data_IF_403870910116
#
_entry.id   IF_403870910116
#
_cell.length_a   1.000
_cell.length_b   1.000
_cell.length_c   1.000
_cell.angle_alpha   90.00
_cell.angle_beta   90.00
_cell.angle_gamma   90.00
#
_symmetry.space_group_name_H-M   'P 1'
#
loop_
_entity.id
_entity.type
_entity.pdbx_description
1 polymer ?
#
# COMPACT_ATOMS: atom_id res chain seq x y z
N UNK A 1 -29.85 45.94 -20.55
CA UNK A 1 -30.63 45.17 -19.80
C UNK A 1 -30.22 44.14 -18.55
N UNK A 2 -30.60 43.61 -17.73
CA UNK A 2 -30.21 43.68 -16.21
C UNK A 2 -29.97 42.17 -15.98
N UNK A 3 -28.51 41.87 -15.35
CA UNK A 3 -28.31 40.77 -14.26
C UNK A 3 -26.74 40.72 -13.51
N UNK A 4 -26.92 41.99 -12.81
CA UNK A 4 -26.96 41.52 -11.12
C UNK A 4 -25.66 40.14 -11.14
N UNK A 5 -24.78 40.08 -10.72
CA UNK A 5 -24.22 39.90 -8.95
C UNK A 5 -24.44 38.74 -8.27
N UNK A 6 -23.53 38.17 -8.41
CA UNK A 6 -22.40 38.32 -6.70
C UNK A 6 -21.54 37.92 -7.02
N UNK A 7 -20.20 38.93 -6.58
CA UNK A 7 -19.00 38.71 -6.01
C UNK A 7 -19.44 39.08 -4.54
N UNK A 8 -19.37 38.21 -3.83
CA UNK A 8 -19.02 38.75 -2.44
C UNK A 8 -18.27 37.61 -1.32
N UNK A 9 -16.80 38.11 -1.40
CA UNK A 9 -16.07 37.58 -0.54
C UNK A 9 -16.40 37.34 1.02
N UNK A 10 -15.69 35.92 1.31
CA UNK A 10 -16.25 35.71 3.21
C UNK A 10 -15.09 34.35 3.46
N UNK A 11 -14.02 34.71 3.67
CA UNK A 11 -13.20 33.57 4.48
C UNK A 11 -13.68 32.25 5.08
N UNK A 12 -13.23 31.37 4.60
CA UNK A 12 -12.92 29.97 5.06
C UNK A 12 -11.45 29.59 4.83
N UNK A 13 -10.57 30.76 6.40
CA UNK A 13 -9.73 29.88 7.08
C UNK A 13 -9.55 29.04 7.56
N UNK A 14 -8.84 28.33 8.13
CA UNK A 14 -8.77 26.88 8.50
C UNK A 14 -8.69 25.66 8.40
N UNK A 15 -7.75 25.23 7.42
CA UNK A 15 -6.95 23.80 7.55
C UNK A 15 -5.15 24.03 7.20
N UNK A 16 -4.47 24.92 7.52
CA UNK A 16 -3.54 25.25 8.42
C UNK A 16 -3.57 24.71 9.89
N UNK A 17 -3.52 23.44 9.99
CA UNK A 17 -3.55 22.40 11.19
C UNK A 17 -2.48 21.03 10.72
N UNK A 18 -1.19 21.22 10.35
CA UNK A 18 -0.57 19.78 9.91
C UNK A 18 -0.74 19.27 11.29
N UNK A 19 -0.92 18.28 11.21
CA UNK A 19 -0.34 17.03 11.79
C UNK A 19 1.10 16.86 10.74
N UNK A 20 2.21 16.36 11.76
CA UNK A 20 3.37 15.75 10.91
C UNK A 20 2.56 14.45 10.86
N UNK A 21 2.33 13.98 9.27
CA UNK A 21 2.03 12.82 8.61
C UNK A 21 3.24 12.04 8.24
N UNK A 22 3.36 11.43 9.59
CA UNK A 22 4.25 10.41 9.48
C UNK A 22 3.45 9.25 8.77
N UNK A 23 3.95 9.08 7.65
CA UNK A 23 3.08 7.94 6.47
C UNK A 23 2.41 6.47 7.76
N UNK A 24 1.18 6.46 7.52
CA UNK A 24 0.67 5.31 8.59
C UNK A 24 1.12 4.06 8.30
N UNK A 25 2.18 4.16 7.63
CA UNK A 25 3.12 2.75 7.18
C UNK A 25 4.60 2.96 7.39
N UNK A 26 5.30 2.53 7.82
CA UNK A 26 6.66 2.65 8.07
C UNK A 26 7.29 2.13 7.06
N UNK A 27 8.34 2.74 6.45
CA UNK A 27 8.45 2.40 4.83
C UNK A 27 9.63 1.51 4.98
N UNK A 28 10.13 0.29 4.27
CA UNK A 28 10.73 -0.69 4.52
C UNK A 28 10.26 -1.95 3.84
N UNK A 29 11.20 -3.05 4.49
CA UNK A 29 10.86 -4.24 3.83
C UNK A 29 10.20 -4.93 4.61
N UNK A 30 8.85 -6.02 4.47
CA UNK A 30 7.46 -6.19 4.91
C UNK A 30 7.81 -7.48 4.22
N UNK A 31 7.72 -8.84 5.20
CA UNK A 31 7.87 -10.20 4.86
C UNK A 31 6.90 -10.97 5.69
N UNK A 32 6.45 -11.65 4.38
CA UNK A 32 5.33 -13.06 4.99
C UNK A 32 5.83 -13.40 6.24
N UNK A 33 5.33 -13.85 7.05
CA UNK A 33 5.82 -14.46 8.34
C UNK A 33 5.78 -16.15 8.68
N UNK A 34 4.82 -16.70 7.43
CA UNK A 34 5.00 -17.72 7.05
C UNK A 34 5.90 -18.26 6.43
N UNK A 35 6.21 -18.00 5.63
CA UNK A 35 7.00 -17.98 3.83
C UNK A 35 8.10 -17.96 4.29
N UNK A 36 8.57 -19.60 3.68
CA UNK A 36 10.11 -19.29 4.00
C UNK A 36 10.97 -18.50 3.39
N UNK A 37 12.58 -18.46 3.79
CA UNK A 37 12.99 -17.77 3.60
C UNK A 37 13.72 -16.86 1.93
N UNK A 38 13.12 -17.85 1.22
CA UNK A 38 13.02 -16.93 0.05
C UNK A 38 11.51 -16.52 -0.76
N UNK A 39 10.63 -16.09 0.20
CA UNK A 39 9.27 -16.28 0.42
C UNK A 39 8.56 -14.59 0.12
N UNK A 40 7.28 -14.60 0.49
CA UNK A 40 6.95 -13.02 -0.12
C UNK A 40 7.36 -12.12 0.75
N UNK A 41 7.52 -10.91 0.20
CA UNK A 41 8.10 -9.56 0.37
C UNK A 41 7.25 -8.19 0.26
N UNK A 42 7.38 -7.41 0.56
CA UNK A 42 7.00 -5.96 -0.06
C UNK A 42 8.01 -5.00 0.55
N UNK A 43 7.95 -4.30 -0.73
CA UNK A 43 9.49 -3.43 -0.01
C UNK A 43 8.56 -2.02 -0.21
N UNK A 44 7.96 -1.00 0.75
CA UNK A 44 7.62 0.46 0.41
C UNK A 44 8.42 1.44 0.16
N UNK A 45 8.76 2.44 -0.17
CA UNK A 45 9.74 3.36 -0.36
C UNK A 45 9.32 4.50 -0.12
N UNK A 46 9.58 5.80 0.41
CA UNK A 46 9.04 7.09 0.32
C UNK A 46 7.94 7.57 -0.54
N UNK A 47 9.07 7.50 -1.87
CA UNK A 47 8.69 7.62 -3.16
C UNK A 47 7.17 7.47 -3.44
N UNK A 48 6.85 6.76 -2.67
CA UNK A 48 5.22 5.92 -2.98
C UNK A 48 5.27 4.87 -4.26
N UNK A 49 6.73 4.36 -4.30
CA UNK A 49 6.87 3.18 -5.34
C UNK A 49 6.80 1.67 -4.31
N UNK A 50 6.68 1.22 -4.82
CA UNK A 50 6.79 -0.26 -4.14
C UNK A 50 7.10 -1.53 -5.15
N UNK A 51 7.64 -2.40 -4.30
CA UNK A 51 7.82 -3.96 -4.95
C UNK A 51 7.17 -4.75 -4.46
N UNK A 52 6.41 -5.45 -4.97
CA UNK A 52 6.09 -7.05 -4.30
C UNK A 52 6.98 -8.10 -4.84
N UNK A 53 7.34 -9.26 -3.84
CA UNK A 53 7.85 -10.54 -4.64
C UNK A 53 7.27 -11.57 -4.30
N UNK A 54 6.75 -12.34 -4.47
CA UNK A 54 6.13 -13.53 -4.32
C UNK A 54 7.07 -14.89 -4.16
N UNK A 55 7.78 -14.75 -5.04
CA UNK A 55 8.50 -15.90 -5.04
C UNK A 55 10.23 -16.05 -5.44
N UNK A 56 11.14 -15.41 -4.55
CA UNK A 56 12.57 -15.61 -5.02
C UNK A 56 12.82 -17.31 -6.02
N UNK A 57 12.33 -17.98 -5.75
CA UNK A 57 12.69 -19.49 -6.50
C UNK A 57 12.02 -19.24 -7.77
N UNK A 58 10.90 -18.81 -8.10
CA UNK A 58 10.39 -18.62 -9.07
C UNK A 58 10.25 -17.12 -9.89
N UNK A 59 11.15 -16.46 -9.23
CA UNK A 59 11.82 -15.08 -10.00
C UNK A 59 10.02 -14.37 -10.47
N UNK A 60 9.01 -14.30 -9.21
CA UNK A 60 7.79 -14.03 -9.35
C UNK A 60 7.89 -12.94 -8.31
N UNK A 61 7.25 -11.75 -9.32
CA UNK A 61 7.87 -9.89 -8.29
C UNK A 61 7.00 -9.35 -9.26
N UNK A 62 6.19 -8.17 -8.74
CA UNK A 62 5.73 -7.02 -9.74
C UNK A 62 5.97 -5.46 -8.93
N UNK A 63 6.55 -4.62 -9.82
CA UNK A 63 6.62 -3.20 -9.21
C UNK A 63 5.17 -2.76 -9.37
N UNK A 64 4.86 -1.06 -8.15
CA UNK A 64 3.89 -0.85 -8.21
C UNK A 64 4.04 0.65 -7.75
N UNK A 65 2.93 1.21 -7.69
CA UNK A 65 2.80 2.47 -6.69
C UNK A 65 1.58 1.65 -5.28
N UNK A 66 2.12 3.00 -4.34
CA UNK A 66 0.87 2.25 -3.28
C UNK A 66 0.38 3.53 -2.79
N UNK A 67 -0.72 3.67 -2.08
CA UNK A 67 -1.21 4.63 -1.40
C UNK A 67 -1.39 4.00 0.14
N UNK A 68 -1.83 5.03 1.01
CA UNK A 68 -2.22 5.30 2.66
C UNK A 68 -3.53 5.86 3.20
N UNK A 69 -4.19 5.30 3.23
CA UNK A 69 -5.42 6.08 3.87
C UNK A 69 -6.58 5.29 4.84
N UNK A 70 -6.88 5.76 5.63
CA UNK A 70 -8.40 5.06 6.98
C UNK A 70 -7.82 3.71 6.79
N UNK A 71 -6.19 3.70 7.43
CA UNK A 71 -6.32 2.46 7.98
C UNK A 71 -5.59 0.82 6.83
N UNK A 72 -5.58 1.43 5.76
CA UNK A 72 -5.67 0.46 4.67
C UNK A 72 -4.34 1.11 3.65
N UNK A 73 -3.86 -0.08 3.03
CA UNK A 73 -2.86 0.49 2.21
C UNK A 73 -2.99 -0.31 0.89
N UNK A 74 -3.33 0.68 -0.55
CA UNK A 74 -4.00 -0.16 -1.73
C UNK A 74 -2.49 0.16 -2.37
N UNK A 75 -1.85 -1.06 -3.16
CA UNK A 75 -0.50 -1.31 -4.31
C UNK A 75 -1.64 -1.71 -5.27
N UNK A 76 -0.85 -0.89 -6.02
CA UNK A 76 -1.34 -0.73 -7.88
C UNK A 76 -0.14 -1.47 -8.68
N UNK A 77 -0.43 -2.08 -9.12
CA UNK A 77 0.55 -2.92 -10.33
C UNK A 77 0.69 -2.18 -11.35
N UNK A 78 1.57 -2.37 -12.34
CA UNK A 78 1.90 -1.84 -13.46
C UNK A 78 0.53 -2.27 -15.02
N UNK A 79 -0.11 -2.80 -14.40
CA UNK A 79 -1.33 -3.05 -15.00
C UNK A 79 -2.55 -2.99 -14.51
N UNK A 80 -2.52 -2.22 -13.75
CA UNK A 80 -3.47 -1.45 -13.02
C UNK A 80 -4.53 -2.73 -11.92
N UNK A 81 -3.94 -3.67 -11.58
CA UNK A 81 -4.63 -4.14 -10.71
C UNK A 81 -4.02 -4.06 -9.42
N UNK A 82 -5.22 -4.15 -8.13
CA UNK A 82 -4.99 -3.25 -6.81
C UNK A 82 -5.06 -4.52 -6.06
N UNK A 83 -3.98 -4.44 -4.81
CA UNK A 83 -3.98 -5.17 -3.74
C UNK A 83 -4.42 -4.40 -2.55
N UNK A 84 -4.86 -5.21 -1.78
CA UNK A 84 -5.39 -4.28 -0.45
C UNK A 84 -5.02 -4.88 1.21
N UNK A 85 -4.06 -3.84 1.39
CA UNK A 85 -3.60 -4.11 2.93
C UNK A 85 -4.44 -3.71 3.97
N UNK A 86 -4.83 -4.51 5.21
CA UNK A 86 -4.81 -3.40 6.50
C UNK A 86 -3.71 -3.37 6.82
N UNK A 87 -3.28 -1.84 7.48
CA UNK A 87 -2.14 -1.49 8.31
C UNK A 87 -2.47 -1.31 9.83
N UNK A 88 -1.54 -1.93 10.52
CA UNK A 88 -1.59 -2.35 11.83
C UNK A 88 -0.32 -2.07 12.49
N UNK A 89 -0.17 -0.70 13.44
CA UNK A 89 1.51 -0.82 13.40
C UNK A 89 2.51 -1.07 12.42
N UNK A 90 3.28 -2.14 12.15
CA UNK A 90 4.42 -2.65 11.22
C UNK A 90 4.42 -3.55 10.83
N UNK A 91 2.85 -3.89 10.47
CA UNK A 91 2.19 -5.16 9.91
C UNK A 91 1.35 -4.88 8.50
N UNK A 92 1.75 -5.51 7.73
CA UNK A 92 0.25 -5.58 6.57
C UNK A 92 -0.27 -6.43 6.74
N UNK A 93 -1.79 -6.72 6.67
CA UNK A 93 -2.74 -7.59 6.79
C UNK A 93 -3.52 -7.75 5.09
N UNK A 94 -2.86 -9.06 4.51
CA UNK A 94 -3.37 -8.62 3.15
C UNK A 94 -4.90 -8.84 3.01
N UNK A 95 -6.06 -7.79 2.61
CA UNK A 95 -7.73 -8.19 1.78
C UNK A 95 -7.51 -9.05 0.65
N UNK A 96 -8.04 -10.02 0.93
CA UNK A 96 -8.31 -10.77 -0.39
C UNK A 96 -9.79 -10.82 -1.17
N UNK A 97 -10.61 -10.38 -0.31
CA UNK A 97 -12.02 -9.85 -0.54
C UNK A 97 -12.12 -8.29 -1.22
N UNK A 98 -10.54 -7.57 -1.20
CA UNK A 98 -10.77 -6.24 -1.42
C UNK A 98 -9.40 -6.21 -2.59
N UNK A 99 -8.98 -7.00 -2.70
CA UNK A 99 -7.82 -7.12 -4.41
C UNK A 99 -8.72 -7.97 -5.41
N UNK A 100 -8.02 -7.74 -6.28
CA UNK A 100 -8.06 -7.94 -7.31
C UNK A 100 -6.67 -9.33 -7.22
N UNK A 101 -7.68 -10.76 -8.55
CA UNK A 101 -6.51 -12.23 -8.40
C UNK A 101 -5.49 -11.95 -8.49
N UNK A 102 -4.43 -12.43 -7.96
CA UNK A 102 -3.28 -12.35 -7.85
C UNK A 102 -3.04 -13.75 -8.93
N UNK A 103 -3.18 -14.11 -9.92
CA UNK A 103 -3.03 -15.19 -11.23
C UNK A 103 -1.74 -15.45 -11.43
N UNK A 104 -1.04 -16.27 -10.20
CA UNK A 104 0.57 -17.14 -10.53
C UNK A 104 -0.09 -18.48 -10.95
N UNK A 105 0.10 -18.38 -12.00
CA UNK A 105 -0.37 -19.78 -12.97
C UNK A 105 0.80 -21.24 -12.30
N UNK A 106 2.11 -20.27 -12.10
CA UNK A 106 3.03 -21.00 -11.22
C UNK A 106 3.64 -21.15 -9.70
N UNK A 107 2.30 -21.09 -9.19
CA UNK A 107 2.24 -21.51 -7.75
C UNK A 107 1.17 -22.21 -6.79
N UNK A 108 1.16 -22.94 -5.82
CA UNK A 108 0.04 -24.13 -5.59
C UNK A 108 -0.03 -23.70 -4.32
N UNK A 109 0.71 -22.21 -4.06
CA UNK A 109 0.56 -21.55 -2.45
C UNK A 109 -0.18 -20.23 -2.84
N UNK A 110 -1.70 -20.31 -3.19
CA UNK A 110 -1.89 -18.59 -3.36
C UNK A 110 -1.55 -17.75 -2.36
N UNK A 111 -1.83 -16.46 -2.14
CA UNK A 111 -2.22 -15.40 -1.14
C UNK A 111 -3.27 -15.47 -0.56
N UNK A 112 -3.39 -15.89 0.73
CA UNK A 112 -4.50 -16.19 1.13
C UNK A 112 -4.78 -14.79 2.17
N UNK A 113 -6.38 -14.41 2.16
CA UNK A 113 -7.33 -12.90 3.40
C UNK A 113 -6.14 -13.86 4.82
N UNK A 114 -6.25 -12.52 5.34
CA UNK A 114 -5.52 -12.25 6.40
C UNK A 114 -3.69 -12.90 6.33
N UNK A 115 -2.67 -12.96 5.34
CA UNK A 115 -1.92 -13.04 5.41
C UNK A 115 -1.02 -11.85 5.57
N UNK A 116 -0.21 -12.38 7.04
CA UNK A 116 0.63 -11.12 7.69
C UNK A 116 2.45 -11.10 7.23
N UNK A 117 2.06 -9.99 6.64
CA UNK A 117 3.68 -9.22 6.52
C UNK A 117 3.93 -8.44 7.78
N UNK A 118 5.07 -8.69 8.63
CA UNK A 118 6.18 -7.83 9.12
C UNK A 118 6.95 -6.96 8.93
N UNK A 119 6.97 -5.65 9.23
CA UNK A 119 8.34 -4.96 9.25
C UNK A 119 9.44 -5.73 9.51
N UNK A 120 10.63 -6.16 8.76
CA UNK A 120 12.06 -6.77 8.97
C UNK A 120 12.71 -5.50 9.05
N UNK A 121 13.03 -4.83 8.09
CA UNK A 121 14.04 -3.86 8.17
C UNK A 121 13.25 -2.33 7.57
N UNK A 122 13.63 -1.37 8.31
CA UNK A 122 12.81 0.37 8.03
C UNK A 122 14.00 1.02 6.70
N UNK A 123 13.40 1.59 6.13
CA UNK A 123 14.49 1.77 5.33
C UNK A 123 14.44 3.45 5.61
N UNK A 124 15.52 4.26 5.81
CA UNK A 124 15.55 5.60 6.03
C UNK A 124 16.09 6.55 5.34
N UNK A 125 14.66 7.49 5.49
CA UNK A 125 14.94 8.73 4.14
C UNK A 125 16.32 8.92 4.69
#
# INVERSE_FOLDING_TARGET
MKKILCAFIAAALLILGGCGSSSPVTYGRYVDTEAEAMGRQIILREDGNCSFRYSALYSLSFRGTYEVGDGTLTITNSEGKHYVFTVKDDTLIYKADSSDSLDLEETDEPLKDGTVFELRNAIKS
#
